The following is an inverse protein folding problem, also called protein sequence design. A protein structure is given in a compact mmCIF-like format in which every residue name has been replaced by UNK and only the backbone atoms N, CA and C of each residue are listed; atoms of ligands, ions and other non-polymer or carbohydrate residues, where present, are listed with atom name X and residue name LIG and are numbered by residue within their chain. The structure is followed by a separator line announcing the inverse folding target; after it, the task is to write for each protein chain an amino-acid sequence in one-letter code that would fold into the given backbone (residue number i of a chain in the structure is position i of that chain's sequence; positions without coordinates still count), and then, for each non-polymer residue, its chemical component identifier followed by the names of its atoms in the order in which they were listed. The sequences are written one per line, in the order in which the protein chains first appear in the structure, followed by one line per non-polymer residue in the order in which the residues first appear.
data_IF_727274118758
#
_entry.id   IF_727274118758
#
_cell.length_a   1.000
_cell.length_b   1.000
_cell.length_c   1.000
_cell.angle_alpha   90.00
_cell.angle_beta   90.00
_cell.angle_gamma   90.00
#
_symmetry.space_group_name_H-M   'P 1'
#
loop_
_entity.id
_entity.type
_entity.pdbx_description
1 polymer ?
#
# COMPACT_ATOMS: atom_id res chain seq x y z
N UNK A 1 13.97 -10.49 -19.01
CA UNK A 1 12.56 -11.22 -19.40
C UNK A 1 11.61 -10.38 -18.61
N UNK A 2 10.61 -9.36 -19.51
CA UNK A 2 9.58 -8.84 -18.81
C UNK A 2 9.29 -9.80 -18.19
N UNK A 3 8.31 -9.34 -16.76
CA UNK A 3 7.49 -10.32 -16.21
C UNK A 3 6.25 -9.85 -16.75
N UNK A 4 5.42 -11.10 -17.10
CA UNK A 4 4.00 -11.10 -17.26
C UNK A 4 3.36 -10.30 -15.75
N UNK A 5 2.92 -8.80 -16.07
CA UNK A 5 2.15 -8.98 -15.39
C UNK A 5 0.61 -8.40 -15.63
N UNK A 6 0.37 -8.98 -16.48
CA UNK A 6 -1.14 -8.87 -17.12
C UNK A 6 -2.45 -8.93 -16.88
N UNK A 7 -2.34 -9.82 -15.45
CA UNK A 7 -3.22 -10.16 -14.83
C UNK A 7 -3.67 -9.18 -13.56
N UNK A 8 -2.38 -8.74 -13.04
CA UNK A 8 -2.72 -7.76 -11.89
C UNK A 8 -2.80 -6.35 -12.23
N UNK A 9 -2.27 -5.89 -12.99
CA UNK A 9 -1.90 -4.72 -13.78
C UNK A 9 -3.47 -4.25 -14.14
N UNK A 10 -3.65 -3.05 -13.69
CA UNK A 10 -5.24 -2.05 -13.86
C UNK A 10 -6.27 -3.07 -12.76
N UNK A 11 -5.77 -4.05 -12.51
CA UNK A 11 -6.84 -4.42 -10.89
C UNK A 11 -7.10 -3.61 -10.10
N UNK A 12 -8.43 -3.40 -9.82
CA UNK A 12 -9.03 -2.74 -8.50
C UNK A 12 -9.06 -3.77 -7.00
N UNK A 13 -8.34 -3.75 -5.73
CA UNK A 13 -8.96 -5.14 -4.91
C UNK A 13 -9.37 -4.61 -3.89
N UNK A 14 -10.42 -4.43 -3.32
CA UNK A 14 -10.78 -4.23 -1.68
C UNK A 14 -10.65 -5.23 -0.68
N UNK A 15 -10.20 -5.05 0.13
CA UNK A 15 -9.74 -6.28 0.84
C UNK A 15 -9.51 -5.82 2.27
N UNK A 16 -10.35 -6.69 3.44
CA UNK A 16 -10.27 -6.73 4.98
C UNK A 16 -9.50 -7.28 5.80
N UNK A 17 -8.59 -6.59 6.46
CA UNK A 17 -7.69 -7.16 7.52
C UNK A 17 -8.75 -7.46 8.56
N UNK A 18 -8.52 -7.98 9.28
CA UNK A 18 -9.65 -8.34 10.82
C UNK A 18 -9.60 -7.12 11.78
N UNK A 19 -7.93 -6.76 11.95
CA UNK A 19 -8.56 -5.21 13.00
C UNK A 19 -7.34 -4.36 11.89
N UNK A 20 -6.95 -4.42 11.06
CA UNK A 20 -6.40 -3.17 10.74
C UNK A 20 -7.80 -2.55 9.82
N UNK A 21 -8.37 -2.92 9.60
CA UNK A 21 -9.73 -2.47 8.55
C UNK A 21 -9.80 -2.82 7.41
N UNK A 22 -10.64 -1.67 6.31
CA UNK A 22 -10.80 -1.85 4.92
C UNK A 22 -9.95 -1.19 4.29
N UNK A 23 -9.18 -1.93 3.62
CA UNK A 23 -8.39 -1.44 2.52
C UNK A 23 -8.43 -1.34 0.77
N UNK A 24 -8.44 -0.61 0.12
CA UNK A 24 -8.46 -0.74 -1.32
C UNK A 24 -7.29 -0.15 -1.95
N UNK A 25 -6.62 -0.78 -3.03
CA UNK A 25 -5.55 -0.98 -3.83
C UNK A 25 -5.99 -1.01 -5.64
N UNK A 26 -4.97 -0.24 -6.11
CA UNK A 26 -5.19 -0.48 -8.09
C UNK A 26 -3.67 -0.48 -7.98
N UNK A 27 -3.77 -1.69 -8.74
CA UNK A 27 -2.03 -1.75 -9.44
C UNK A 27 -2.33 -1.05 -10.78
N UNK A 28 -2.06 0.23 -10.80
CA UNK A 28 -2.23 1.20 -11.78
C UNK A 28 -1.28 0.58 -12.63
N UNK A 29 0.29 0.41 -12.59
CA UNK A 29 1.36 -0.02 -13.58
C UNK A 29 2.63 -0.95 -13.12
N UNK A 30 2.99 -1.51 -13.84
CA UNK A 30 3.92 -2.37 -13.65
C UNK A 30 5.12 -2.05 -12.38
N UNK A 31 4.49 -0.20 -11.97
CA UNK A 31 5.42 0.43 -11.24
C UNK A 31 4.51 1.25 -10.33
N UNK A 32 3.47 1.60 -10.39
CA UNK A 32 2.64 2.40 -9.63
C UNK A 32 1.34 1.58 -8.99
N UNK A 33 1.29 1.93 -7.70
CA UNK A 33 0.35 1.41 -6.48
C UNK A 33 -0.37 2.70 -6.43
N UNK A 34 -1.60 3.10 -6.34
CA UNK A 34 -2.30 3.87 -5.72
C UNK A 34 -3.43 3.00 -4.79
N UNK A 35 -3.60 3.65 -3.43
CA UNK A 35 -4.16 2.82 -2.17
C UNK A 35 -5.25 3.97 -1.22
N UNK A 36 -6.45 3.26 -0.73
CA UNK A 36 -6.63 4.15 0.18
C UNK A 36 -7.03 3.21 1.68
N UNK A 37 -7.24 3.93 2.98
CA UNK A 37 -7.48 3.05 4.10
C UNK A 37 -9.00 3.68 4.53
N UNK A 38 -9.51 2.44 4.30
CA UNK A 38 -11.14 3.12 5.05
C UNK A 38 -11.27 2.58 6.66
N UNK A 39 -10.88 2.01 7.24
CA UNK A 39 -11.32 1.43 8.49
C UNK A 39 -9.42 1.09 9.53
N UNK A 40 -9.37 1.19 10.95
CA UNK A 40 -9.02 0.63 11.33
C UNK A 40 -7.77 1.87 11.85
N UNK A 41 -6.66 1.88 12.39
CA UNK A 41 -6.29 2.43 12.59
C UNK A 41 -5.64 4.02 11.79
N UNK A 42 -5.17 3.57 10.72
CA UNK A 42 -4.98 4.36 9.15
C UNK A 42 -6.11 5.13 8.29
N UNK A 43 -7.42 4.86 9.34
CA UNK A 43 -8.43 5.03 8.77
C UNK A 43 -8.41 6.65 7.92
N UNK A 44 -8.52 6.74 6.64
CA UNK A 44 -8.29 8.31 6.12
C UNK A 44 -7.11 8.63 5.38
N UNK A 45 -6.10 7.78 5.67
CA UNK A 45 -4.87 7.90 4.36
C UNK A 45 -5.28 7.75 3.51
N UNK A 46 -4.63 8.36 2.55
CA UNK A 46 -4.63 8.05 0.83
C UNK A 46 -3.40 8.27 0.12
N UNK A 47 -3.01 7.47 -0.68
CA UNK A 47 -1.57 7.49 -0.73
C UNK A 47 -1.13 6.48 -2.34
N UNK A 48 -0.22 6.87 -2.54
CA UNK A 48 0.26 6.39 -3.84
C UNK A 48 2.00 6.33 -3.91
N UNK A 49 2.26 4.73 -4.72
CA UNK A 49 3.88 4.18 -4.07
C UNK A 49 4.20 3.80 -5.35
N UNK A 50 5.82 4.21 -5.74
CA UNK A 50 6.31 3.68 -6.96
C UNK A 50 6.61 2.08 -6.17
N UNK A 51 6.09 1.08 -6.94
CA UNK A 51 6.09 -0.40 -6.13
C UNK A 51 7.18 -1.16 -7.36
N UNK A 52 7.91 -2.33 -6.70
CA UNK A 52 8.26 -3.27 -7.41
C UNK A 52 7.66 -4.54 -7.42
N UNK A 53 7.17 -4.85 -8.48
CA UNK A 53 6.28 -5.75 -8.11
C UNK A 53 7.49 -7.53 -8.84
N UNK A 54 6.75 -8.46 -8.79
CA UNK A 54 6.94 -9.59 -9.24
C UNK A 54 5.93 -10.76 -9.42
N UNK A 55 6.10 -11.67 -10.46
CA UNK A 55 5.25 -12.49 -10.44
C UNK A 55 5.95 -14.04 -9.38
N UNK A 56 4.98 -14.29 -8.85
CA UNK A 56 5.25 -15.36 -7.85
C UNK A 56 5.28 -16.41 -8.91
N UNK A 57 3.91 -16.86 -9.14
CA UNK A 57 3.54 -17.94 -10.52
C UNK A 57 2.00 -17.10 -11.47
N UNK A 58 1.34 -17.99 -12.00
CA UNK A 58 0.34 -17.78 -12.55
C UNK A 58 -0.86 -16.96 -11.36
N UNK A 59 -1.77 -16.13 -11.34
CA UNK A 59 -2.35 -15.17 -10.01
C UNK A 59 -2.10 -15.17 -8.86
N UNK A 60 -0.47 -14.99 -8.29
CA UNK A 60 -0.08 -14.56 -7.25
C UNK A 60 1.36 -13.71 -7.56
N UNK A 61 1.28 -12.64 -7.07
CA UNK A 61 1.98 -11.52 -7.64
C UNK A 61 2.77 -11.25 -6.07
N UNK A 62 3.66 -10.63 -5.64
CA UNK A 62 4.72 -9.87 -4.79
C UNK A 62 4.04 -8.51 -5.10
N UNK A 63 4.11 -7.43 -4.59
CA UNK A 63 3.86 -5.80 -4.45
C UNK A 63 4.59 -5.13 -3.50
N UNK A 64 5.79 -4.92 -3.31
CA UNK A 64 6.80 -4.50 -2.56
C UNK A 64 6.40 -2.62 -2.50
N UNK A 65 6.97 -1.76 -1.47
CA UNK A 65 7.23 -0.35 -1.45
C UNK A 65 7.71 0.20 -0.28
N UNK A 66 8.14 1.22 -0.48
CA UNK A 66 8.58 2.13 1.24
C UNK A 66 7.84 3.22 0.97
N UNK A 67 7.31 3.77 2.31
CA UNK A 67 6.55 4.83 2.45
C UNK A 67 7.23 5.88 2.83
N UNK A 68 6.58 7.22 2.64
CA UNK A 68 7.29 8.52 3.15
C UNK A 68 7.60 8.59 4.44
N UNK A 69 6.48 7.72 5.61
CA UNK A 69 6.84 7.61 6.73
C UNK A 69 8.18 6.88 7.39
N UNK A 70 8.72 6.11 5.94
CA UNK A 70 9.77 5.26 6.36
C UNK A 70 9.22 3.54 6.63
N UNK A 71 7.87 3.12 6.54
CA UNK A 71 6.90 1.80 6.57
C UNK A 71 7.73 1.21 5.18
N UNK A 72 7.75 -0.05 5.58
CA UNK A 72 8.06 -0.78 4.49
C UNK A 72 7.11 -2.02 4.12
N UNK A 73 6.69 -1.93 3.22
CA UNK A 73 5.35 -2.67 2.91
C UNK A 73 5.45 -4.08 2.24
N UNK A 74 5.28 -5.15 1.76
CA UNK A 74 5.14 -6.04 0.65
C UNK A 74 3.83 -6.59 0.99
N UNK A 75 2.97 -6.85 0.04
CA UNK A 75 1.74 -7.88 -0.21
C UNK A 75 1.92 -8.93 -1.14
N UNK A 76 1.50 -10.03 -0.67
CA UNK A 76 1.00 -11.20 -1.97
C UNK A 76 -0.18 -11.24 -2.01
N UNK A 77 -0.35 -10.97 -3.47
CA UNK A 77 -1.86 -10.97 -3.64
C UNK A 77 -2.54 -12.26 -4.64
N UNK A 78 -3.01 -12.61 -4.22
CA UNK A 78 -3.85 -14.00 -4.62
C UNK A 78 -4.72 -13.63 -5.41
N UNK A 79 -4.97 -14.05 -6.70
CA UNK A 79 -5.99 -13.41 -7.06
C UNK A 79 -7.10 -14.45 -7.45
N UNK A 80 -6.29 -15.90 -7.39
CA UNK A 80 -7.29 -16.92 -7.21
C UNK A 80 -8.20 -17.25 -6.57
N UNK A 81 -7.35 -17.27 -4.97
CA UNK A 81 -8.09 -17.39 -3.98
C UNK A 81 -8.50 -16.54 -2.83
N UNK A 82 -8.53 -15.40 -3.93
CA UNK A 82 -8.37 -13.97 -3.63
C UNK A 82 -8.37 -13.52 -1.97
N UNK A 83 -7.20 -13.53 -1.51
CA UNK A 83 -6.56 -13.43 -0.61
C UNK A 83 -5.61 -12.20 -0.82
N UNK A 84 -5.02 -11.25 0.13
CA UNK A 84 -3.69 -10.76 0.38
C UNK A 84 -2.61 -11.09 1.47
N UNK A 85 -1.71 -11.35 1.47
CA UNK A 85 -0.90 -11.71 2.30
C UNK A 85 0.06 -10.80 2.65
N UNK A 86 -0.03 -10.11 4.08
CA UNK A 86 1.00 -8.21 4.07
C UNK A 86 2.23 -8.94 4.81
N UNK A 87 3.14 -8.06 4.18
CA UNK A 87 4.21 -7.92 5.89
C UNK A 87 3.93 -6.27 5.77
N UNK A 88 4.18 -5.68 6.59
CA UNK A 88 4.37 -4.52 6.54
C UNK A 88 5.00 -4.16 8.26
N UNK A 89 6.68 -3.13 7.96
CA UNK A 89 6.90 -3.04 8.87
C UNK A 89 7.14 -1.31 9.03
N UNK A 90 6.36 -1.31 10.14
CA UNK A 90 5.94 0.04 10.55
C UNK A 90 7.19 0.60 11.21
N UNK A 91 7.86 1.98 10.72
CA UNK A 91 8.18 2.91 11.74
C UNK A 91 7.82 2.96 12.63
N UNK A 92 8.44 3.24 13.96
CA UNK A 92 7.88 3.93 15.42
C UNK A 92 7.32 5.32 14.87
N UNK A 93 7.87 5.79 14.48
CA UNK A 93 6.83 7.31 14.38
C UNK A 93 5.22 6.83 13.52
N UNK A 94 5.20 6.45 12.75
CA UNK A 94 3.97 5.97 12.04
C UNK A 94 3.52 4.98 12.43
N UNK A 95 3.92 4.08 14.08
CA UNK A 95 2.85 3.39 14.62
C UNK A 95 2.70 4.03 16.28
N UNK A 96 3.16 4.84 16.67
CA UNK A 96 3.27 5.42 17.83
C UNK A 96 2.09 6.79 17.42
N UNK A 97 2.18 7.55 16.51
CA UNK A 97 1.73 8.48 15.89
C UNK A 97 0.60 8.43 14.65
N UNK A 98 0.04 7.34 14.76
CA UNK A 98 -1.07 6.68 13.46
C UNK A 98 -1.55 7.73 13.08
N UNK A 99 -2.58 8.86 13.76
CA UNK A 99 -3.30 9.87 13.14
C UNK A 99 -2.65 11.00 12.75
N UNK A 100 -1.29 11.26 12.64
CA UNK A 100 -0.38 11.92 11.84
C UNK A 100 -0.27 11.24 10.71
N UNK A 101 0.02 10.72 10.12
CA UNK A 101 -0.13 9.65 9.06
C UNK A 101 -1.63 9.55 7.79
N UNK A 102 -2.60 10.16 8.84
CA UNK A 102 -4.09 10.79 8.14
C UNK A 102 -3.78 11.74 6.99
N UNK A 103 -4.54 11.71 6.10
CA UNK A 103 -4.85 12.74 4.90
C UNK A 103 -3.84 11.72 3.45
N UNK A 104 -4.10 12.63 2.54
CA UNK A 104 -3.73 12.77 1.18
C UNK A 104 -2.57 12.78 0.54
N UNK A 105 -1.45 12.14 0.24
CA UNK A 105 -0.20 12.45 -0.17
C UNK A 105 -0.20 13.53 -1.15
N UNK A 106 -1.18 14.01 -2.27
CA UNK A 106 -1.15 14.99 -2.99
C UNK A 106 -1.18 16.06 -2.04
N UNK A 107 -1.27 16.12 -0.94
CA UNK A 107 -1.26 17.39 -0.12
C UNK A 107 -0.20 18.12 0.75
N UNK A 108 0.50 18.70 0.28
CA UNK A 108 2.39 19.10 0.42
C UNK A 108 2.20 18.90 2.04
N UNK A 109 1.36 19.42 2.78
CA UNK A 109 1.52 19.56 4.53
C UNK A 109 1.29 18.03 4.99
N UNK A 110 0.37 17.60 4.47
CA UNK A 110 0.18 15.91 4.66
C UNK A 110 1.50 14.96 4.87
N UNK A 111 2.40 15.32 3.40
CA UNK A 111 3.75 14.94 2.81
C UNK A 111 4.87 15.01 3.79
N UNK A 112 4.61 16.61 4.26
CA UNK A 112 5.61 16.74 5.12
C UNK A 112 5.91 16.51 6.38
N UNK A 113 4.39 16.04 6.49
CA UNK A 113 4.33 15.58 8.12
C UNK A 113 4.23 14.07 8.17
N UNK A 114 4.28 13.62 7.34
CA UNK A 114 4.55 12.16 7.06
C UNK A 114 6.56 11.84 6.76
N UNK A 115 6.87 12.52 6.10
CA UNK A 115 8.12 12.47 6.56
C UNK A 115 8.87 12.65 7.90
N UNK A 116 8.11 13.52 8.51
CA UNK A 116 8.88 14.12 9.87
C UNK A 116 8.11 12.71 10.52
N UNK A 117 7.70 12.12 10.19
CA UNK A 117 7.32 10.36 10.97
C UNK A 117 8.23 9.72 11.08
N UNK A 118 9.21 9.68 9.53
CA UNK A 118 10.41 8.70 9.24
C UNK A 118 11.42 9.29 10.04
N UNK A 119 11.85 10.28 10.48
CA UNK A 119 12.52 10.76 11.61
C UNK A 119 12.64 10.10 12.93
N UNK A 120 11.71 9.74 14.01
CA UNK A 120 11.43 8.75 15.12
C UNK A 120 11.84 7.51 15.07
N UNK A 121 12.59 7.29 15.90
CA UNK A 121 13.20 6.05 15.83
C UNK A 121 14.23 5.74 14.66
N UNK A 122 14.13 4.19 14.85
CA UNK A 122 15.43 4.06 13.71
C UNK A 122 15.28 2.28 13.11
N UNK A 123 15.92 1.86 12.32
CA UNK A 123 15.51 0.10 11.74
C UNK A 123 15.11 -0.50 12.91
N UNK A 124 15.39 -0.37 13.49
CA UNK A 124 15.32 -1.74 15.17
C UNK A 124 14.18 -1.54 15.51
N UNK A 125 13.67 -0.50 15.79
CA UNK A 125 12.63 -0.27 16.62
C UNK A 125 11.26 -0.19 16.08
N UNK A 126 11.25 -0.94 14.60
CA UNK A 126 10.21 -1.04 13.70
C UNK A 126 9.17 -2.18 14.20
N UNK A 127 7.89 -2.03 14.02
CA UNK A 127 7.09 -2.62 14.77
C UNK A 127 6.38 -3.50 13.24
N UNK A 128 6.70 -5.13 13.69
CA UNK A 128 6.47 -6.43 12.41
C UNK A 128 5.23 -5.97 12.25
N UNK A 129 4.23 -6.59 11.79
CA UNK A 129 2.79 -6.48 11.43
C UNK A 129 2.45 -7.71 10.35
N UNK A 130 2.25 -9.19 10.31
CA UNK A 130 2.03 -10.04 9.35
C UNK A 130 0.24 -10.18 9.59
N UNK A 131 -0.20 -10.27 8.88
CA UNK A 131 -1.48 -10.64 8.64
C UNK A 131 -2.17 -11.19 6.88
N UNK A 132 -3.14 -11.89 6.79
CA UNK A 132 -3.95 -12.10 5.68
C UNK A 132 -5.26 -11.50 6.02
N UNK A 133 -5.78 -11.64 4.83
CA UNK A 133 -7.08 -10.26 4.42
C UNK A 133 -7.62 -11.42 2.98
N UNK A 134 -8.95 -11.54 3.03
CA UNK A 134 -9.89 -11.53 1.93
C UNK A 134 -9.82 -10.61 1.14
N UNK A 135 -10.14 -10.57 0.31
CA UNK A 135 -10.41 -9.78 -1.15
C UNK A 135 -11.85 -9.72 -1.45
N UNK A 136 -12.70 -9.18 -1.29
CA UNK A 136 -13.96 -8.90 -0.92
C UNK A 136 -14.29 -8.18 -1.99
N UNK A 137 -13.64 -7.29 -2.58
CA UNK A 137 -14.22 -6.96 -4.18
C UNK A 137 -12.85 -7.15 -5.32
N UNK A 138 -13.11 -7.34 -6.87
CA UNK A 138 -12.45 -7.30 -7.40
C UNK A 138 -12.77 -6.48 -8.92
N UNK A 139 -12.33 -5.47 -9.82
CA UNK A 139 -12.91 -5.38 -11.01
C UNK A 139 -11.63 -4.41 -11.68
N UNK A 140 -12.02 -4.02 -12.57
CA UNK A 140 -10.86 -3.32 -13.96
C UNK A 140 -11.20 -1.43 -13.57
N UNK A 141 -9.78 -1.19 -13.29
CA UNK A 141 -10.10 0.52 -13.47
C UNK A 141 -9.79 0.84 -12.07
N UNK A 142 -9.72 2.27 -11.80
CA UNK A 142 -9.30 2.99 -10.85
C UNK A 142 -10.51 2.98 -9.46
N UNK A 143 -11.43 2.94 -9.78
CA UNK A 143 -13.05 3.24 -9.15
C UNK A 143 -12.63 4.14 -8.63
N UNK A 144 -12.89 5.26 -7.49
CA UNK A 144 -12.62 6.18 -7.09
C UNK A 144 -11.20 6.83 -6.59
N UNK A 145 -10.02 5.81 -6.74
CA UNK A 145 -8.89 6.00 -6.53
C UNK A 145 -8.33 7.06 -7.50
N UNK A 146 -7.68 8.02 -7.18
CA UNK A 146 -7.30 9.37 -8.39
C UNK A 146 -5.86 8.03 -8.89
N UNK A 147 -5.89 8.13 -10.23
CA UNK A 147 -4.38 7.77 -11.14
C UNK A 147 -3.62 8.64 -10.69
N UNK A 148 -2.28 8.43 -10.61
CA UNK A 148 -0.81 9.36 -10.57
C UNK A 148 -0.12 9.27 -12.17
N UNK A 149 0.74 10.15 -12.33
CA UNK A 149 1.83 10.21 -12.84
C UNK A 149 3.23 9.88 -12.45
N UNK A 150 4.50 9.65 -13.28
CA UNK A 150 5.52 9.19 -12.71
C UNK A 150 6.57 10.61 -12.66
N UNK A 151 6.20 12.12 -12.71
CA UNK A 151 6.23 13.04 -12.55
C UNK A 151 6.04 13.44 -11.51
N UNK A 152 4.54 12.79 -10.57
CA UNK A 152 4.93 13.14 -9.24
C UNK A 152 5.78 12.89 -8.32
N UNK A 153 5.74 13.17 -6.95
CA UNK A 153 6.28 12.97 -6.09
C UNK A 153 6.64 11.56 -5.40
N UNK A 154 7.03 10.89 -5.24
CA UNK A 154 7.69 9.54 -4.69
C UNK A 154 8.07 9.51 -3.27
N UNK A 155 9.21 10.52 -3.11
CA UNK A 155 9.97 10.06 -1.99
C UNK A 155 10.05 11.83 -1.41
#
# INVERSE_FOLDING_TARGET
MSEDLNEIIGKHIVYKYGKLGVYEAYFQSDQLIVYSIHGGPMKGRSNYQKAHYQKIRDHIYNVSWIEETGTIVTITVDLEFKKVHCFIAFSQGHWEKNEEAHGDKRNPADLERWRALAKIGDHTTRVVHLDVAPIIDIYDGPGELKPVTMDMPFF
#
